data_IF_282960956375
#
_entry.id   IF_282960956375
#
_cell.length_a   1.000
_cell.length_b   1.000
_cell.length_c   1.000
_cell.angle_alpha   90.00
_cell.angle_beta   90.00
_cell.angle_gamma   90.00
#
_symmetry.space_group_name_H-M   'P 1'
#
loop_
_entity.id
_entity.type
_entity.pdbx_description
1 polymer ?
#
# COMPACT_ATOMS: atom_id res chain seq x y z
N UNK A 1 25.23 -39.94 -20.50
CA UNK A 1 25.26 -38.37 -21.11
C UNK A 1 23.63 -38.00 -20.52
N UNK A 2 23.30 -37.38 -20.00
CA UNK A 2 23.24 -35.82 -20.15
C UNK A 2 21.91 -35.89 -21.52
N UNK A 3 20.55 -35.48 -21.30
CA UNK A 3 20.60 -34.21 -20.94
C UNK A 3 18.95 -33.69 -20.43
N UNK A 4 18.62 -33.42 -19.08
CA UNK A 4 18.01 -32.71 -18.49
C UNK A 4 17.81 -31.26 -19.16
N UNK A 5 16.59 -30.75 -20.42
CA UNK A 5 15.76 -30.04 -20.73
C UNK A 5 15.15 -29.09 -19.84
N UNK A 6 15.70 -27.96 -19.46
CA UNK A 6 15.67 -26.71 -18.54
C UNK A 6 14.81 -26.59 -19.37
N UNK A 7 13.29 -26.69 -19.08
CA UNK A 7 12.19 -25.68 -19.36
C UNK A 7 11.31 -24.82 -18.39
N UNK A 8 11.82 -24.32 -17.79
CA UNK A 8 11.59 -22.77 -17.09
C UNK A 8 10.40 -21.94 -17.73
N UNK A 9 9.09 -22.54 -18.19
CA UNK A 9 7.50 -22.42 -18.95
C UNK A 9 7.03 -22.20 -17.25
N UNK A 10 7.53 -20.48 -16.68
CA UNK A 10 6.52 -20.08 -15.81
C UNK A 10 5.20 -19.11 -17.02
N UNK A 11 4.30 -20.03 -17.09
CA UNK A 11 3.22 -19.30 -18.32
C UNK A 11 2.52 -18.08 -17.09
N UNK A 12 3.05 -16.86 -17.27
CA UNK A 12 2.28 -15.83 -16.87
C UNK A 12 1.48 -15.30 -17.66
N UNK A 13 0.16 -16.34 -16.79
CA UNK A 13 -1.05 -15.56 -17.45
C UNK A 13 -0.68 -14.05 -17.12
N UNK A 14 -1.73 -12.84 -17.63
CA UNK A 14 -1.41 -11.67 -17.23
C UNK A 14 -2.24 -11.75 -15.74
N UNK A 15 -1.94 -11.16 -14.81
CA UNK A 15 -2.14 -11.56 -13.64
C UNK A 15 -2.99 -10.07 -13.79
N UNK A 16 -4.73 -10.60 -14.14
CA UNK A 16 -5.66 -9.28 -14.19
C UNK A 16 -6.36 -9.30 -12.68
N UNK A 17 -6.67 -8.08 -12.03
CA UNK A 17 -7.48 -7.90 -10.92
C UNK A 17 -6.39 -6.54 -10.26
N UNK A 18 -7.65 -6.00 -8.70
CA UNK A 18 -7.51 -5.12 -8.58
C UNK A 18 -6.78 -4.85 -6.92
N UNK A 19 -5.63 -4.55 -6.99
CA UNK A 19 -5.16 -4.47 -5.70
C UNK A 19 -5.15 -3.52 -5.08
N UNK A 20 -5.13 -2.88 -3.53
CA UNK A 20 -5.49 -2.05 -2.71
C UNK A 20 -4.13 -1.48 -1.78
N UNK A 21 -4.14 -0.40 -1.84
CA UNK A 21 -3.39 0.21 -1.17
C UNK A 21 -3.41 1.61 -0.26
N UNK A 22 -3.00 1.07 1.24
CA UNK A 22 -2.62 2.57 2.01
C UNK A 22 -2.51 3.35 2.07
N UNK A 23 -2.87 4.95 2.07
CA UNK A 23 -1.69 5.75 1.94
C UNK A 23 -2.22 7.35 3.08
N UNK A 24 -1.39 7.75 3.47
CA UNK A 24 -1.85 8.83 4.08
C UNK A 24 -2.43 10.02 2.24
N UNK A 25 -3.75 10.93 2.83
CA UNK A 25 -4.26 11.22 1.80
C UNK A 25 -3.47 12.18 1.09
N UNK A 26 -2.48 13.27 1.85
CA UNK A 26 -1.41 14.08 1.58
C UNK A 26 -0.64 13.58 0.42
N UNK A 27 -0.41 12.31 0.30
CA UNK A 27 0.55 11.75 -0.83
C UNK A 27 0.07 11.55 -2.09
N UNK A 28 -1.79 12.01 -2.45
CA UNK A 28 -2.70 11.28 -2.97
C UNK A 28 -2.02 12.50 -4.24
N UNK A 29 -1.60 13.72 -4.09
CA UNK A 29 -1.29 14.65 -5.02
C UNK A 29 0.19 14.12 -6.19
N UNK A 30 0.84 13.37 -5.32
CA UNK A 30 1.69 12.93 -5.83
C UNK A 30 1.92 11.94 -6.48
N UNK A 31 0.72 11.09 -5.93
CA UNK A 31 0.69 9.33 -6.58
C UNK A 31 -0.01 9.60 -7.55
N UNK A 32 -0.42 10.56 -8.46
CA UNK A 32 -1.29 10.85 -8.97
C UNK A 32 -0.69 11.33 -10.36
N UNK A 33 -0.09 12.19 -9.81
CA UNK A 33 1.12 12.85 -10.85
C UNK A 33 1.99 12.12 -11.34
N UNK A 34 3.30 11.43 -10.21
CA UNK A 34 4.42 11.26 -10.26
C UNK A 34 4.14 9.30 -10.59
N UNK A 35 3.03 8.54 -10.24
CA UNK A 35 2.61 7.28 -9.82
C UNK A 35 3.22 6.87 -8.58
N UNK A 36 2.74 5.77 -8.34
CA UNK A 36 3.38 4.67 -7.01
C UNK A 36 4.41 4.47 -6.86
N UNK A 37 5.87 5.51 -6.27
CA UNK A 37 6.68 4.53 -6.27
C UNK A 37 7.55 3.58 -4.81
N UNK A 38 8.20 2.60 -4.95
CA UNK A 38 8.97 1.83 -3.98
C UNK A 38 9.55 2.73 -3.19
N UNK A 39 9.60 3.44 -2.21
CA UNK A 39 10.34 3.88 -1.50
C UNK A 39 10.15 3.42 -0.12
N UNK A 40 11.77 3.48 0.74
CA UNK A 40 11.61 3.12 2.44
C UNK A 40 11.15 4.37 3.00
N UNK A 41 10.13 4.24 3.09
CA UNK A 41 9.19 5.61 4.26
C UNK A 41 10.12 5.46 5.88
N UNK A 42 10.15 6.75 6.24
CA UNK A 42 11.08 6.55 7.62
C UNK A 42 10.20 5.16 8.56
N UNK A 43 8.74 4.76 8.03
CA UNK A 43 8.72 3.77 9.09
C UNK A 43 9.15 2.51 8.26
N UNK A 44 9.81 2.16 7.43
CA UNK A 44 10.46 0.75 6.74
C UNK A 44 11.59 1.56 7.19
N UNK A 45 12.54 2.14 7.72
CA UNK A 45 13.71 2.74 7.97
C UNK A 45 14.22 2.08 9.40
N UNK A 46 12.21 2.59 10.51
CA UNK A 46 12.41 1.88 11.82
C UNK A 46 12.53 0.45 12.04
N UNK A 47 11.42 -0.04 10.88
CA UNK A 47 11.15 -1.71 11.21
C UNK A 47 12.41 -2.50 10.41
N UNK A 48 13.91 -1.54 10.19
CA UNK A 48 14.40 -2.56 9.34
C UNK A 48 14.29 -3.29 7.94
N UNK A 49 13.47 -2.59 7.70
CA UNK A 49 12.99 -3.20 6.18
C UNK A 49 13.84 -2.91 5.59
N UNK A 50 15.01 -4.14 4.60
CA UNK A 50 15.89 -3.99 4.13
C UNK A 50 15.35 -3.57 2.06
N UNK A 51 14.18 -3.69 1.79
CA UNK A 51 13.98 -3.52 0.51
C UNK A 51 12.69 -2.38 0.48
N UNK A 52 13.23 -2.02 -0.22
CA UNK A 52 12.19 -0.88 -1.07
C UNK A 52 10.61 -1.47 -1.54
N UNK A 53 9.50 -1.89 -1.13
CA UNK A 53 8.73 -2.48 -1.33
C UNK A 53 7.32 -1.77 -1.11
N UNK A 54 6.47 -1.55 -1.78
CA UNK A 54 5.04 -0.89 -1.97
C UNK A 54 3.84 -2.36 -1.64
N UNK A 55 3.95 -2.32 -0.53
CA UNK A 55 2.87 -3.41 0.15
C UNK A 55 1.17 -3.17 -0.69
N UNK A 56 0.64 -4.21 -0.87
CA UNK A 56 -0.96 -4.44 -1.43
C UNK A 56 -1.77 -5.70 -0.82
N UNK A 57 -2.69 -4.90 -0.40
CA UNK A 57 -4.04 -5.71 -0.11
C UNK A 57 -4.76 -6.75 -1.24
N UNK A 58 -5.12 -7.68 -1.32
CA UNK A 58 -5.73 -8.42 -2.24
C UNK A 58 -7.08 -8.22 -2.22
N UNK A 59 -7.63 -7.48 -1.48
CA UNK A 59 -9.12 -6.95 -0.82
C UNK A 59 -9.62 -5.94 0.06
N UNK A 60 -10.43 -5.80 -0.26
CA UNK A 60 -11.25 -4.28 0.69
C UNK A 60 -11.09 -4.87 1.71
N UNK A 61 -11.40 -6.24 2.59
CA UNK A 61 -12.47 -6.37 3.64
C UNK A 61 -10.62 -6.64 4.21
N UNK A 62 -9.89 -7.10 3.32
CA UNK A 62 -8.58 -7.27 4.18
C UNK A 62 -7.75 -5.94 4.30
N UNK A 63 -8.22 -4.85 3.92
CA UNK A 63 -7.99 -3.25 4.07
C UNK A 63 -8.98 -2.76 5.47
N UNK A 64 -9.81 -3.07 5.51
CA UNK A 64 -10.58 -2.52 6.61
C UNK A 64 -10.09 -3.42 7.81
N UNK A 65 -10.06 -4.70 7.67
CA UNK A 65 -9.15 -5.75 9.10
C UNK A 65 -7.77 -4.98 9.24
N UNK A 66 -7.33 -4.68 8.75
CA UNK A 66 -5.77 -4.14 8.71
C UNK A 66 -5.88 -2.64 9.35
N UNK A 67 -6.87 -2.01 9.10
CA UNK A 67 -7.03 -0.54 9.33
C UNK A 67 -7.74 -0.39 10.46
N UNK A 68 -8.26 -1.80 10.47
CA UNK A 68 -9.27 -1.81 12.16
C UNK A 68 -8.32 -2.00 13.06
N UNK A 69 -6.97 -2.98 12.63
CA UNK A 69 -6.30 -3.20 14.15
C UNK A 69 -4.80 -2.77 13.49
N UNK A 70 -3.95 -3.43 13.32
CA UNK A 70 -2.20 -3.23 13.49
C UNK A 70 -1.95 -1.96 12.65
N UNK A 71 -2.43 -1.78 11.49
CA UNK A 71 -2.50 -0.71 10.68
C UNK A 71 -2.60 0.28 11.10
N UNK A 72 -4.03 0.69 11.25
CA UNK A 72 -4.60 1.65 11.88
C UNK A 72 -3.97 2.28 13.29
N UNK A 73 -3.34 1.36 14.25
CA UNK A 73 -2.39 1.76 15.66
C UNK A 73 -1.08 1.90 15.17
N UNK A 74 -1.05 1.68 13.47
CA UNK A 74 0.68 1.93 13.24
C UNK A 74 0.58 3.33 12.67
N UNK A 75 -0.88 4.43 11.72
CA UNK A 75 -1.28 5.22 11.41
C UNK A 75 -1.84 6.12 12.47
N UNK A 76 -1.70 6.03 13.74
CA UNK A 76 -2.45 6.86 14.31
C UNK A 76 -1.03 7.84 14.51
N UNK A 77 -0.18 7.59 14.34
CA UNK A 77 1.24 8.94 14.79
C UNK A 77 1.66 9.47 13.34
N UNK A 78 0.46 9.47 11.96
CA UNK A 78 1.17 9.90 11.03
C UNK A 78 -0.25 11.13 10.77
N UNK A 79 -0.11 12.05 10.73
CA UNK A 79 -0.93 13.52 11.21
C UNK A 79 -2.00 13.07 9.37
N UNK A 80 -3.20 13.53 9.76
CA UNK A 80 -4.47 13.37 8.76
C UNK A 80 -4.98 12.23 8.51
N UNK A 81 -6.03 12.73 7.47
CA UNK A 81 -6.72 11.16 6.56
C UNK A 81 -6.03 10.42 6.11
N UNK A 82 -6.26 9.06 5.90
CA UNK A 82 -5.92 8.31 5.26
C UNK A 82 -6.43 7.92 4.08
N UNK A 83 -6.12 7.21 2.88
CA UNK A 83 -7.02 7.03 1.34
C UNK A 83 -6.54 5.72 1.35
N UNK A 84 -7.26 5.07 0.55
CA UNK A 84 -7.25 3.39 -0.16
C UNK A 84 -7.00 3.50 -1.62
N UNK A 85 -6.06 3.76 -2.55
CA UNK A 85 -5.89 3.37 -3.40
C UNK A 85 -6.14 1.82 -4.35
N UNK A 86 -6.74 1.94 -4.94
CA UNK A 86 -6.99 0.88 -6.32
C UNK A 86 -6.41 0.66 -7.21
N UNK A 87 -5.27 -0.10 -7.35
CA UNK A 87 -4.26 -0.87 -8.36
C UNK A 87 -4.52 -1.64 -9.37
N UNK A 88 -4.71 -1.34 -10.16
CA UNK A 88 -4.57 -2.31 -11.21
C UNK A 88 -3.48 -2.91 -11.93
N UNK A 89 -3.32 -4.74 -11.46
CA UNK A 89 -1.99 -5.27 -11.00
C UNK A 89 -1.98 -5.76 -12.73
N UNK A 90 -3.01 -5.53 -13.76
CA UNK A 90 -2.91 -6.24 -14.88
C UNK A 90 -1.02 -5.44 -15.86
N UNK A 91 -0.35 -6.93 -15.60
CA UNK A 91 1.33 -6.30 -16.31
C UNK A 91 2.08 -5.67 -15.33
N UNK A 92 1.42 -5.59 -13.93
CA UNK A 92 2.63 -5.27 -12.89
C UNK A 92 3.44 -6.53 -12.22
N UNK A 93 4.91 -6.49 -11.90
CA UNK A 93 5.80 -7.19 -11.66
C UNK A 93 5.39 -7.42 -9.91
N UNK A 94 4.25 -8.09 -9.57
CA UNK A 94 4.33 -8.59 -8.38
C UNK A 94 4.92 -9.57 -7.61
N UNK A 95 5.87 -9.42 -6.36
CA UNK A 95 6.81 -11.03 -5.72
C UNK A 95 5.46 -10.55 -4.36
N UNK A 96 5.30 -11.88 -4.05
CA UNK A 96 4.90 -12.63 -3.19
C UNK A 96 5.86 -12.92 -2.02
N UNK A 97 6.24 -12.32 -0.95
CA UNK A 97 6.81 -12.68 0.17
C UNK A 97 5.95 -13.65 1.36
N UNK A 98 5.93 -14.87 1.74
CA UNK A 98 4.99 -15.37 2.33
C UNK A 98 3.53 -15.18 2.24
N UNK A 99 3.00 -15.32 1.53
CA UNK A 99 1.86 -15.51 0.84
C UNK A 99 0.37 -14.82 0.85
N UNK A 100 0.79 -13.51 2.01
CA UNK A 100 -0.53 -12.70 2.12
C UNK A 100 -0.29 -11.26 1.58
N UNK A 101 1.41 -10.94 1.40
CA UNK A 101 1.39 -9.50 0.91
C UNK A 101 1.71 -9.68 -0.58
N UNK A 102 1.23 -8.74 -1.20
CA UNK A 102 2.01 -8.66 -2.66
C UNK A 102 2.37 -7.19 -2.60
N UNK A 103 3.67 -7.26 -2.83
CA UNK A 103 5.13 -6.20 -3.01
C UNK A 103 5.41 -5.78 -4.67
N UNK A 104 5.19 -4.88 -4.78
CA UNK A 104 5.76 -3.94 -6.02
C UNK A 104 7.59 -3.46 -5.60
N UNK A 105 8.14 -3.55 -6.40
CA UNK A 105 9.80 -3.14 -6.43
C UNK A 105 9.83 -2.43 -7.48
N UNK A 106 8.42 -2.02 -8.67
CA UNK A 106 9.02 -1.35 -9.47
C UNK A 106 7.64 0.27 -9.56
N UNK A 107 8.14 1.32 -9.95
CA UNK A 107 7.38 2.05 -10.30
C UNK A 107 5.59 1.37 -11.09
N UNK A 108 5.20 1.74 -10.58
CA UNK A 108 3.35 1.90 -10.75
C UNK A 108 3.27 2.56 -11.41
N UNK A 109 2.52 2.90 -12.78
CA UNK A 109 2.37 4.22 -13.08
C UNK A 109 1.06 4.69 -12.98
N UNK A 110 0.39 6.01 -13.06
CA UNK A 110 -0.53 6.41 -12.43
C UNK A 110 -1.88 6.43 -13.26
N UNK A 111 -1.23 5.50 -14.34
CA UNK A 111 -2.83 5.27 -15.21
C UNK A 111 -3.21 3.75 -14.93
N UNK A 112 -2.59 3.34 -13.78
CA UNK A 112 -2.92 1.91 -13.31
C UNK A 112 -3.74 2.29 -11.84
N UNK A 113 -3.69 3.61 -11.57
CA UNK A 113 -3.86 3.95 -10.26
C UNK A 113 -5.23 4.42 -9.64
N UNK A 114 -6.42 4.35 -9.08
CA UNK A 114 -7.79 4.93 -9.02
C UNK A 114 -7.75 5.19 -7.56
N UNK A 115 -8.59 5.91 -7.13
CA UNK A 115 -9.13 6.37 -5.65
C UNK A 115 -9.91 5.26 -5.11
N UNK A 116 -9.74 4.34 -4.34
CA UNK A 116 -10.84 3.59 -3.69
C UNK A 116 -11.75 3.78 -2.76
N UNK A 117 -11.07 4.56 -1.35
CA UNK A 117 -11.82 5.19 -0.31
C UNK A 117 -10.50 6.21 -0.36
N UNK A 118 -11.30 7.86 0.37
CA UNK A 118 -10.69 8.89 1.08
C UNK A 118 -11.67 8.93 2.61
N UNK A 119 -11.13 8.81 3.28
CA UNK A 119 -11.56 9.44 4.59
C UNK A 119 -11.65 11.00 4.13
N UNK A 120 -12.43 11.47 4.74
CA UNK A 120 -13.17 12.90 4.62
C UNK A 120 -12.50 13.80 6.02
N UNK A 121 -12.17 12.89 7.11
CA UNK A 121 -12.32 13.71 8.14
C UNK A 121 -10.31 14.93 7.97
N UNK A 122 -11.33 15.92 8.27
CA UNK A 122 -9.91 17.05 8.46
C UNK A 122 -9.28 16.85 9.19
N UNK A 123 -7.75 17.05 8.99
CA UNK A 123 -6.59 17.25 10.00
C UNK A 123 -6.83 18.10 11.05
N UNK A 124 -7.61 18.70 11.25
CA UNK A 124 -7.63 19.70 11.78
C UNK A 124 -8.36 19.19 13.69
N UNK A 125 -9.50 18.14 13.19
CA UNK A 125 -10.47 17.71 14.48
C UNK A 125 -9.53 16.26 14.86
N UNK A 126 -8.49 15.66 14.75
CA UNK A 126 -8.07 14.45 15.58
C UNK A 126 -7.13 15.24 16.70
N UNK A 127 -6.54 16.32 16.66
CA UNK A 127 -6.28 17.31 17.27
C UNK A 127 -7.21 18.11 18.35
N UNK A 128 -8.25 18.26 18.83
CA UNK A 128 -8.38 18.22 19.73
C UNK A 128 -8.04 18.63 21.04
N UNK A 129 -7.94 19.67 21.73
CA UNK A 129 -7.23 19.80 23.13
C UNK A 129 -8.22 18.94 24.09
N UNK A 130 -7.44 18.24 24.68
CA UNK A 130 -7.78 17.61 26.04
C UNK A 130 -8.03 19.00 26.95
N UNK A 131 -8.72 19.29 26.82
CA UNK A 131 -9.67 20.41 27.83
C UNK A 131 -9.70 19.54 29.20
N UNK A 132 -8.78 18.83 30.02
CA UNK A 132 -8.55 18.71 30.98
C UNK A 132 -8.92 19.72 32.00
N UNK A 133 -9.95 19.72 32.62
CA UNK A 133 -10.00 20.44 34.03
C UNK A 133 -10.82 21.61 34.15
N UNK A 134 -11.47 22.03 34.34
CA UNK A 134 -12.12 23.13 35.53
C UNK A 134 -13.56 22.69 35.47
N UNK A 135 -14.40 22.45 36.55
CA UNK A 135 -14.65 22.55 37.78
C UNK A 135 -15.15 21.50 38.57
#
# INVERSE_FOLDING_TARGET
MQNHDSNEHAQSEPISGVIYHVTPTRHLESIFRDGLRSQIGPRSALLGEAKDMVYFFGSMLVVEDAVSNWLGEALDDEPGAISVLAVDRSGLHLVSDDGYELACLHLIRPENISLAFQDDVPADEKNGPVTGGTS
#
